data_IF_786263315044
#
_entry.id   IF_786263315044
#
_cell.length_a   1.000
_cell.length_b   1.000
_cell.length_c   1.000
_cell.angle_alpha   90.00
_cell.angle_beta   90.00
_cell.angle_gamma   90.00
#
_symmetry.space_group_name_H-M   'P 1'
#
loop_
_entity.id
_entity.type
_entity.pdbx_description
1 polymer ?
#
# COMPACT_ATOMS: atom_id res chain seq x y z
N UNK A 1 32.84 -0.71 -10.21
CA UNK A 1 32.34 -0.71 -9.03
C UNK A 1 31.45 1.19 -9.24
N UNK A 2 30.14 0.84 -9.33
CA UNK A 2 29.09 1.49 -9.53
C UNK A 2 28.82 2.13 -7.75
N UNK A 3 29.46 3.39 -7.30
CA UNK A 3 29.17 4.02 -6.10
C UNK A 3 27.71 3.97 -6.22
N UNK A 4 27.13 3.60 -4.96
CA UNK A 4 25.99 3.71 -4.78
C UNK A 4 26.07 5.03 -3.91
N UNK A 5 24.96 6.19 -3.71
CA UNK A 5 24.93 7.15 -3.23
C UNK A 5 24.55 6.95 -1.90
N UNK A 6 24.92 6.60 -0.41
CA UNK A 6 24.28 6.45 0.56
C UNK A 6 22.98 7.56 0.82
N UNK A 7 22.10 7.53 0.33
CA UNK A 7 21.14 8.51 0.60
C UNK A 7 19.65 8.04 0.11
N UNK A 8 19.21 7.70 -1.01
CA UNK A 8 18.12 7.83 -1.62
C UNK A 8 17.02 7.20 -1.03
N UNK A 9 16.28 7.74 -0.26
CA UNK A 9 15.04 6.77 0.01
C UNK A 9 14.15 6.18 -0.65
N UNK A 10 14.34 4.86 -0.78
CA UNK A 10 14.01 4.03 -2.18
C UNK A 10 12.21 4.17 -2.07
N UNK A 11 11.81 5.01 -3.24
CA UNK A 11 10.53 4.70 -3.26
C UNK A 11 9.74 3.92 -4.10
N UNK A 12 8.94 3.31 -2.89
CA UNK A 12 7.67 2.17 -4.02
C UNK A 12 6.50 2.82 -4.66
N UNK A 13 6.30 2.00 -5.51
CA UNK A 13 5.05 2.02 -6.86
C UNK A 13 3.56 1.00 -5.53
N UNK A 14 3.07 2.21 -5.02
CA UNK A 14 1.80 1.52 -4.33
C UNK A 14 0.43 2.09 -5.60
N UNK A 15 -0.25 0.44 -5.81
CA UNK A 15 -1.35 0.51 -6.56
C UNK A 15 -2.64 0.35 -5.76
N UNK A 16 -3.38 0.77 -5.66
CA UNK A 16 -4.55 0.72 -5.09
C UNK A 16 -5.76 0.38 -6.16
N UNK A 17 -6.25 -0.74 -5.35
CA UNK A 17 -7.46 -1.61 -5.78
C UNK A 17 -8.90 -1.38 -5.00
N UNK A 18 -9.80 -0.75 -5.20
CA UNK A 18 -11.36 -1.18 -4.79
C UNK A 18 -11.36 -2.55 -5.08
N UNK A 19 -12.69 -2.53 -3.58
CA UNK A 19 -13.02 -4.50 -3.79
C UNK A 19 -14.01 -4.02 -2.62
N UNK A 20 -14.91 -5.42 -2.59
CA UNK A 20 -16.30 -5.30 -1.77
C UNK A 20 -16.63 -3.61 -1.97
N UNK A 21 -17.06 -3.04 -3.25
CA UNK A 21 -18.43 -2.03 -3.59
C UNK A 21 -17.37 -0.67 -2.75
N UNK A 22 -16.34 -0.69 -2.39
CA UNK A 22 -15.62 0.66 -2.28
C UNK A 22 -15.22 1.35 -3.61
N UNK A 23 -15.80 2.91 -2.92
CA UNK A 23 -15.61 3.96 -4.05
C UNK A 23 -13.96 4.04 -4.61
N UNK A 24 -13.97 3.98 -5.67
CA UNK A 24 -12.57 4.02 -6.82
C UNK A 24 -12.08 5.29 -6.94
N UNK A 25 -10.79 4.95 -6.40
CA UNK A 25 -9.99 6.40 -6.34
C UNK A 25 -9.29 6.94 -7.56
N UNK A 26 -9.82 8.18 -8.16
CA UNK A 26 -9.00 9.45 -9.35
C UNK A 26 -7.74 8.53 -9.65
N UNK A 27 -6.94 8.43 -8.45
CA UNK A 27 -5.96 8.28 -8.84
C UNK A 27 -5.40 6.81 -7.81
N UNK A 28 -5.01 5.67 -8.69
CA UNK A 28 -4.96 4.68 -8.42
C UNK A 28 -3.46 4.28 -7.67
N UNK A 29 -2.38 4.70 -8.34
CA UNK A 29 -0.87 4.99 -8.15
C UNK A 29 -0.59 6.03 -7.48
N UNK A 30 0.60 5.93 -6.83
CA UNK A 30 1.29 7.10 -5.77
C UNK A 30 2.90 5.89 -5.50
N UNK A 31 3.70 7.17 -5.37
CA UNK A 31 4.92 6.78 -4.83
C UNK A 31 4.97 6.94 -3.25
N UNK A 32 5.54 6.10 -2.40
CA UNK A 32 5.71 6.56 -0.75
C UNK A 32 7.33 6.13 -1.07
N UNK A 33 7.58 6.71 0.15
CA UNK A 33 9.18 6.11 0.85
C UNK A 33 8.76 4.56 1.53
N UNK A 34 9.98 4.16 0.80
CA UNK A 34 10.22 2.61 1.19
C UNK A 34 10.77 2.55 2.93
N UNK A 35 10.71 3.42 3.48
CA UNK A 35 10.94 3.59 5.04
C UNK A 35 9.61 3.83 5.91
N UNK A 36 8.56 4.02 5.34
CA UNK A 36 7.19 4.50 5.73
C UNK A 36 6.44 3.30 6.21
N UNK A 37 5.41 3.49 6.90
CA UNK A 37 5.19 2.43 7.83
C UNK A 37 3.67 1.81 6.83
N UNK A 38 3.27 0.76 6.70
CA UNK A 38 2.09 0.65 6.08
C UNK A 38 0.77 1.68 6.63
N UNK A 39 0.90 1.53 7.70
CA UNK A 39 -0.41 2.32 8.40
C UNK A 39 -0.27 3.84 8.02
N UNK A 40 0.42 4.34 6.99
CA UNK A 40 0.76 5.90 6.26
C UNK A 40 -0.32 5.58 4.96
N UNK A 41 0.07 4.29 4.70
CA UNK A 41 -1.06 4.10 3.42
C UNK A 41 -2.31 3.46 3.50
N UNK A 42 -2.98 3.45 4.83
CA UNK A 42 -4.12 2.70 5.59
C UNK A 42 -4.66 4.23 5.70
N UNK A 43 -3.99 5.24 6.10
CA UNK A 43 -4.16 6.93 6.96
C UNK A 43 -4.50 7.60 5.45
N UNK A 44 -3.60 7.63 4.52
CA UNK A 44 -4.37 8.30 3.49
C UNK A 44 -5.41 7.98 2.86
N UNK A 45 -5.84 6.36 2.39
CA UNK A 45 -6.70 5.86 2.09
C UNK A 45 -7.99 6.19 3.10
N UNK A 46 -8.10 6.15 4.05
CA UNK A 46 -9.04 6.30 5.13
C UNK A 46 -9.46 8.21 4.65
N UNK A 47 -8.52 9.06 4.86
CA UNK A 47 -8.60 10.09 4.42
C UNK A 47 -9.17 10.61 3.38
N UNK A 48 -8.73 10.13 1.95
CA UNK A 48 -8.96 9.97 0.47
C UNK A 48 -10.56 9.71 0.57
N UNK A 49 -11.01 8.06 1.09
CA UNK A 49 -11.94 7.58 0.84
C UNK A 49 -13.39 8.99 2.13
N UNK A 50 -12.75 9.01 3.21
CA UNK A 50 -13.59 10.04 4.33
C UNK A 50 -14.53 8.76 4.57
N UNK A 51 -13.46 7.40 5.30
CA UNK A 51 -13.92 6.76 5.59
C UNK A 51 -13.01 5.74 6.76
N UNK A 52 -13.51 5.98 8.25
CA UNK A 52 -12.88 5.46 9.36
C UNK A 52 -12.37 3.44 9.58
N UNK A 53 -13.58 3.17 8.84
CA UNK A 53 -13.63 1.96 8.76
C UNK A 53 -13.54 1.18 7.51
N UNK A 54 -12.24 0.62 6.92
CA UNK A 54 -11.90 0.32 6.06
C UNK A 54 -10.80 -0.76 6.01
N UNK A 55 -11.41 -2.16 5.17
CA UNK A 55 -10.17 -3.09 5.68
C UNK A 55 -8.97 -3.08 4.29
N UNK A 56 -8.14 -3.24 4.72
CA UNK A 56 -7.08 -3.21 3.55
C UNK A 56 -6.37 -4.63 3.44
N UNK A 57 -5.84 -4.68 2.18
CA UNK A 57 -5.33 -6.16 2.25
C UNK A 57 -4.35 -5.80 0.72
N UNK A 58 -2.67 -6.82 1.28
CA UNK A 58 -2.19 -6.37 -0.30
C UNK A 58 -2.28 -7.93 -0.94
N UNK A 59 -2.21 -8.06 -2.33
CA UNK A 59 -1.74 -9.04 -3.28
C UNK A 59 -3.31 -9.52 -3.30
N UNK A 60 -4.59 -8.99 -2.57
CA UNK A 60 -5.62 -9.68 -2.60
C UNK A 60 -5.68 -10.58 -1.97
N UNK A 61 -4.78 -10.85 -0.55
CA UNK A 61 -4.76 -12.06 0.59
C UNK A 61 -4.60 -11.93 1.62
N UNK A 62 -4.07 -10.72 2.37
CA UNK A 62 -3.96 -10.84 3.92
C UNK A 62 -3.87 -9.04 4.40
N UNK A 63 -4.13 -8.92 5.28
CA UNK A 63 -4.09 -7.36 5.91
C UNK A 63 -2.77 -7.40 6.18
N UNK A 64 -1.56 -6.70 5.99
CA UNK A 64 -0.29 -6.60 6.56
C UNK A 64 -0.30 -6.03 8.35
N UNK A 65 0.45 -6.01 9.14
CA UNK A 65 0.87 -5.39 9.94
C UNK A 65 1.03 -3.80 9.98
N UNK A 66 -0.06 -3.52 10.49
CA UNK A 66 0.46 -1.28 9.87
C UNK A 66 1.88 -0.82 10.39
N UNK A 67 2.50 -1.37 11.67
CA UNK A 67 3.87 -1.01 11.75
C UNK A 67 4.87 -1.49 11.22
N UNK A 68 4.59 -2.46 9.98
CA UNK A 68 5.36 -3.27 8.76
C UNK A 68 5.99 -1.71 8.08
N UNK A 69 7.38 -2.13 7.14
CA UNK A 69 7.94 -1.27 6.44
C UNK A 69 7.24 -1.57 4.60
N UNK A 70 6.77 -0.40 4.44
CA UNK A 70 6.12 -0.40 3.23
C UNK A 70 7.35 -0.96 2.22
N UNK A 71 8.54 -0.86 2.45
CA UNK A 71 9.48 -2.07 1.45
C UNK A 71 9.72 -3.37 1.95
N UNK A 72 9.55 -3.36 3.02
CA UNK A 72 9.62 -5.05 3.30
C UNK A 72 8.57 -5.60 2.60
N UNK A 73 7.46 -5.36 2.77
CA UNK A 73 5.79 -5.25 1.89
C UNK A 73 6.17 -6.08 0.36
N UNK A 74 6.93 -4.70 -0.50
CA UNK A 74 7.25 -4.73 -1.58
C UNK A 74 8.42 -5.68 -1.94
N UNK A 75 9.13 -5.61 -0.64
CA UNK A 75 10.66 -7.11 -1.27
C UNK A 75 9.57 -8.18 -1.22
N UNK A 76 9.19 -8.77 -0.17
CA UNK A 76 8.21 -10.41 -0.12
C UNK A 76 6.94 -10.57 -1.35
N UNK A 77 6.10 -9.45 -1.63
CA UNK A 77 4.87 -9.33 -2.16
C UNK A 77 4.98 -8.47 -3.05
N UNK A 78 5.92 -7.43 -3.41
CA UNK A 78 5.69 -6.90 -4.73
C UNK A 78 5.98 -7.28 -5.82
N UNK A 79 5.50 -7.27 -7.26
CA UNK A 79 5.62 -7.55 -8.69
C UNK A 79 5.51 -6.36 -9.30
N UNK A 80 6.08 -6.29 -10.62
CA UNK A 80 5.93 -5.94 -12.02
C UNK A 80 6.27 -4.56 -11.10
N UNK A 81 7.15 -4.17 -10.50
CA UNK A 81 7.89 -2.63 -9.89
C UNK A 81 6.34 -2.11 -9.13
N UNK A 82 5.88 -2.44 -8.69
CA UNK A 82 4.80 -2.10 -7.59
C UNK A 82 4.36 -3.24 -6.37
N UNK A 83 3.62 -2.66 -5.24
CA UNK A 83 3.05 -3.38 -3.98
C UNK A 83 1.30 -3.34 -4.72
N UNK A 84 0.63 -4.41 -4.87
CA UNK A 84 -0.53 -3.91 -4.96
C UNK A 84 -1.24 -3.85 -3.33
N UNK A 85 -2.11 -2.43 -3.44
CA UNK A 85 -3.26 -2.51 -2.49
C UNK A 85 -4.53 -2.88 -2.46
N UNK A 86 -5.32 -3.74 -2.05
CA UNK A 86 -6.30 -3.80 -1.88
C UNK A 86 -7.07 -2.88 -0.97
N UNK A 87 -8.17 -2.26 -1.05
CA UNK A 87 -9.31 -1.90 0.13
C UNK A 87 -11.23 -1.72 -0.35
N UNK A 88 -11.44 -2.04 1.35
CA UNK A 88 -12.60 -2.84 0.84
C UNK A 88 -14.08 -1.98 1.68
N UNK A 89 -14.93 -1.55 2.01
CA UNK A 89 -16.09 -1.37 3.23
C UNK A 89 -16.10 -2.69 4.17
N UNK A 90 -16.08 -3.73 3.45
CA UNK A 90 -16.81 -4.47 4.60
C UNK A 90 -14.91 -5.97 4.31
N UNK A 91 -15.08 -6.79 5.11
CA UNK A 91 -14.36 -7.73 5.21
C UNK A 91 -14.47 -8.69 3.53
N UNK A 92 -13.28 -8.20 3.10
CA UNK A 92 -12.71 -9.69 1.47
C UNK A 92 -12.28 -10.54 1.85
N UNK A 93 -11.03 -10.45 2.33
CA UNK A 93 -10.03 -12.19 2.70
C UNK A 93 -9.58 -11.84 3.99
N UNK A 94 -9.12 -13.06 4.68
CA UNK A 94 -7.93 -12.92 6.06
C UNK A 94 -7.78 -14.76 5.58
#
# INVERSE_FOLDING_TARGET
MATESPNSVQKIVVHLRATGGAPILKQSKFKVSGSDKFANVIDFLRRQLHSDSLFVYVNSAFSPNPDESVIDLYNNFGFDGKLVVNYACSMAWG
#
